data_IF_633561579999
#
_entry.id   IF_633561579999
#
_cell.length_a   1.000
_cell.length_b   1.000
_cell.length_c   1.000
_cell.angle_alpha   90.00
_cell.angle_beta   90.00
_cell.angle_gamma   90.00
#
_symmetry.space_group_name_H-M   'P 1'
#
loop_
_entity.id
_entity.type
_entity.pdbx_description
1 polymer ?
#
# COMPACT_ATOMS: atom_id res chain seq x y z
N UNK A 1 -1.95 2.07 31.60
CA UNK A 1 -0.56 2.50 31.82
C UNK A 1 0.11 2.73 30.12
N UNK A 2 0.09 4.18 30.03
CA UNK A 2 0.28 4.98 28.94
C UNK A 2 2.01 4.92 28.34
N UNK A 3 2.22 4.14 27.75
CA UNK A 3 3.82 3.97 27.14
C UNK A 3 4.42 5.18 26.78
N UNK A 4 5.30 6.29 27.07
CA UNK A 4 6.04 7.14 26.95
C UNK A 4 5.94 7.21 25.61
N UNK A 5 5.61 8.72 25.01
CA UNK A 5 5.78 9.31 23.42
C UNK A 5 7.56 9.03 22.79
N UNK A 6 8.09 8.21 22.66
CA UNK A 6 9.20 8.56 21.76
C UNK A 6 9.86 9.57 21.77
N UNK A 7 11.02 9.54 21.59
CA UNK A 7 11.83 10.88 21.55
C UNK A 7 12.15 10.85 19.83
N UNK A 8 12.00 11.45 18.58
CA UNK A 8 12.30 11.04 17.33
C UNK A 8 13.76 10.22 17.24
N UNK A 9 14.00 9.43 16.46
CA UNK A 9 15.28 9.23 16.26
C UNK A 9 16.27 10.01 15.19
N UNK A 10 17.22 9.92 15.49
CA UNK A 10 18.40 10.93 15.16
C UNK A 10 18.34 10.73 13.48
N UNK A 11 17.97 11.69 12.81
CA UNK A 11 17.87 11.72 11.39
C UNK A 11 16.44 11.07 10.79
N UNK A 12 15.96 10.85 11.61
CA UNK A 12 14.22 10.68 11.42
C UNK A 12 13.24 11.77 12.12
N UNK A 13 14.12 13.00 12.74
CA UNK A 13 12.98 14.20 13.49
C UNK A 13 11.45 14.27 12.21
N UNK A 14 11.18 14.53 11.36
CA UNK A 14 10.26 14.83 10.64
C UNK A 14 9.61 14.19 10.04
N UNK A 15 9.49 12.68 10.41
CA UNK A 15 8.80 11.87 9.27
C UNK A 15 7.53 11.92 9.57
N UNK A 16 6.79 11.65 8.03
CA UNK A 16 5.68 12.38 7.60
C UNK A 16 4.81 11.11 9.01
N UNK A 17 5.22 9.92 8.65
CA UNK A 17 4.33 9.12 9.00
C UNK A 17 4.83 7.95 10.16
N UNK A 18 3.79 7.98 11.66
CA UNK A 18 4.34 7.54 12.64
C UNK A 18 3.31 6.88 13.04
N UNK A 19 3.43 5.79 14.27
CA UNK A 19 2.69 5.46 14.82
C UNK A 19 2.14 6.06 16.11
N UNK A 20 1.17 5.83 16.73
CA UNK A 20 0.32 6.56 17.94
C UNK A 20 1.64 6.56 18.70
N UNK A 21 2.70 5.96 19.17
CA UNK A 21 3.30 6.50 19.96
C UNK A 21 4.25 7.35 19.56
N UNK A 22 4.46 7.89 18.43
CA UNK A 22 5.50 8.66 17.93
C UNK A 22 6.78 7.81 17.19
N UNK A 23 6.96 6.67 17.02
CA UNK A 23 7.81 5.76 16.26
C UNK A 23 7.51 5.73 14.35
N UNK A 24 8.93 5.93 13.77
CA UNK A 24 7.98 5.52 12.72
C UNK A 24 7.65 4.51 12.15
N UNK A 25 6.65 4.76 11.45
CA UNK A 25 5.60 3.74 10.72
C UNK A 25 6.26 2.74 10.27
N UNK A 26 6.02 0.99 10.43
CA UNK A 26 6.54 -0.30 9.96
C UNK A 26 5.44 -0.67 9.08
N UNK A 27 6.02 -1.41 8.08
CA UNK A 27 5.03 -1.92 6.89
C UNK A 27 3.84 -2.91 7.69
N UNK A 28 4.70 -3.41 8.94
CA UNK A 28 3.52 -4.39 9.77
C UNK A 28 2.44 -4.14 10.43
N UNK A 29 2.75 -2.60 10.48
CA UNK A 29 1.56 -1.92 11.19
C UNK A 29 0.79 -1.38 10.35
N UNK A 30 0.80 -1.18 8.61
CA UNK A 30 0.42 -0.85 7.68
C UNK A 30 -0.44 -2.05 7.38
N UNK A 31 -0.32 -3.26 7.19
CA UNK A 31 -0.37 -4.69 6.89
C UNK A 31 -1.49 -5.02 7.67
N UNK A 32 -1.50 -5.00 9.21
CA UNK A 32 -2.54 -5.31 10.00
C UNK A 32 -3.50 -4.37 10.24
N UNK A 33 -3.25 -3.32 9.81
CA UNK A 33 -4.52 -2.15 9.52
C UNK A 33 -5.36 -2.88 8.32
N UNK A 34 -4.64 -2.55 7.61
CA UNK A 34 -5.21 -3.43 6.06
C UNK A 34 -6.32 -4.51 6.30
N UNK A 35 -5.34 -5.68 6.93
CA UNK A 35 -5.97 -6.67 7.04
C UNK A 35 -7.33 -6.32 8.22
N UNK A 36 -6.99 -5.60 8.99
CA UNK A 36 -8.55 -5.94 9.89
C UNK A 36 -9.65 -4.84 8.83
N UNK A 37 -9.10 -3.95 8.21
CA UNK A 37 -9.99 -3.25 7.46
C UNK A 37 -11.23 -4.29 6.83
N UNK A 38 -9.63 -5.06 5.68
CA UNK A 38 -10.68 -6.21 5.09
C UNK A 38 -11.52 -7.32 5.89
N UNK A 39 -11.19 -7.37 6.79
CA UNK A 39 -12.00 -8.26 7.89
C UNK A 39 -13.50 -7.46 7.91
N UNK A 40 -13.15 -6.28 8.74
CA UNK A 40 -14.50 -5.78 8.42
C UNK A 40 -15.19 -5.39 7.52
N UNK A 41 -15.16 -5.46 6.62
CA UNK A 41 -15.76 -5.39 5.32
C UNK A 41 -16.62 -6.63 5.22
N UNK A 42 -15.90 -7.92 5.47
CA UNK A 42 -16.03 -9.52 4.78
C UNK A 42 -16.54 -9.50 5.91
N UNK A 43 -17.33 -9.24 7.12
CA UNK A 43 -18.24 -9.50 8.14
C UNK A 43 -19.33 -8.96 7.75
N UNK A 44 -20.16 -8.21 6.84
CA UNK A 44 -20.82 -7.72 6.13
C UNK A 44 -21.76 -8.24 5.21
N UNK A 45 -20.77 -9.80 4.30
CA UNK A 45 -20.60 -9.89 2.89
C UNK A 45 -20.93 -11.54 3.08
N UNK A 46 -21.48 -11.76 1.88
CA UNK A 46 -21.69 -13.15 1.82
C UNK A 46 -20.26 -13.85 1.43
N UNK A 47 -20.60 -15.06 1.78
CA UNK A 47 -18.86 -15.79 1.20
C UNK A 47 -18.37 -15.93 -0.02
N UNK A 48 -19.67 -15.50 -1.29
CA UNK A 48 -19.28 -15.30 -2.50
C UNK A 48 -18.68 -14.04 -3.02
N UNK A 49 -18.76 -12.79 -2.22
CA UNK A 49 -18.53 -11.33 -2.30
C UNK A 49 -17.35 -10.93 -1.42
N UNK A 50 -16.84 -12.08 -0.80
CA UNK A 50 -15.67 -11.29 0.06
C UNK A 50 -15.06 -11.25 -0.32
N UNK A 51 -14.06 -9.87 -0.05
CA UNK A 51 -12.64 -9.73 -0.69
C UNK A 51 -11.93 -10.52 0.12
N UNK A 52 -10.63 -10.66 -1.27
CA UNK A 52 -9.50 -11.02 -1.04
C UNK A 52 -8.81 -10.50 -0.36
N UNK A 53 -7.65 -11.17 0.74
CA UNK A 53 -6.55 -10.31 1.14
C UNK A 53 -6.17 -9.16 -0.14
N UNK A 54 -5.86 -8.05 0.50
CA UNK A 54 -5.41 -6.76 -0.24
C UNK A 54 -3.93 -6.56 0.96
N UNK A 55 -2.82 -5.84 0.15
CA UNK A 55 -1.81 -5.55 0.91
C UNK A 55 -1.65 -4.43 0.06
N UNK A 56 -0.67 -3.90 0.59
CA UNK A 56 -0.13 -2.38 -0.29
C UNK A 56 0.64 -1.93 -1.54
N UNK A 57 1.00 -3.22 -1.81
CA UNK A 57 1.44 -3.64 -3.35
C UNK A 57 0.09 -3.84 -3.96
N UNK A 58 -0.92 -4.01 -3.73
CA UNK A 58 -2.37 -4.15 -4.37
C UNK A 58 -2.51 -2.60 -4.93
N UNK A 59 -2.37 -1.43 -4.20
CA UNK A 59 -2.71 -0.07 -4.19
C UNK A 59 -1.91 0.17 -5.43
N UNK A 60 -0.86 -0.35 -5.11
CA UNK A 60 0.53 0.03 -6.30
C UNK A 60 0.14 -0.94 -7.72
N UNK A 61 -0.42 -1.86 -7.98
CA UNK A 61 -1.61 -2.45 -8.83
C UNK A 61 -2.03 -1.91 -9.51
N UNK A 62 -2.86 -1.51 -8.89
CA UNK A 62 -4.16 -1.14 -9.08
C UNK A 62 -4.26 0.54 -10.20
N UNK A 63 -2.99 1.25 -9.19
CA UNK A 63 -2.54 2.56 -9.42
C UNK A 63 -1.75 2.25 -10.58
N UNK A 64 -0.98 1.01 -11.25
CA UNK A 64 -0.53 1.19 -12.65
C UNK A 64 -1.78 0.56 -13.57
N UNK A 65 -2.59 -0.15 -13.25
CA UNK A 65 -3.69 -0.28 -14.24
C UNK A 65 -4.19 0.83 -14.46
N UNK A 66 -4.90 1.84 -13.73
CA UNK A 66 -5.73 2.83 -13.97
C UNK A 66 -4.90 3.61 -14.51
N UNK A 67 -3.67 3.92 -14.79
CA UNK A 67 -2.74 4.62 -15.63
C UNK A 67 -2.82 4.14 -16.98
N UNK A 68 -2.99 2.63 -17.29
CA UNK A 68 -2.77 2.29 -18.56
C UNK A 68 -4.54 2.39 -19.17
N UNK A 69 -5.24 1.94 -18.59
CA UNK A 69 -6.67 2.02 -18.42
C UNK A 69 -6.95 3.75 -19.22
N UNK A 70 -6.42 4.52 -18.18
CA UNK A 70 -6.31 5.93 -18.78
C UNK A 70 -5.62 6.31 -20.06
N UNK A 71 -4.81 5.40 -20.51
CA UNK A 71 -3.82 5.62 -21.93
C UNK A 71 -2.70 6.73 -21.84
N UNK A 72 -2.00 6.54 -20.23
CA UNK A 72 -0.93 7.14 -19.58
C UNK A 72 0.26 6.46 -20.23
N UNK A 73 1.40 7.27 -21.09
CA UNK A 73 2.63 6.60 -21.52
C UNK A 73 2.97 5.50 -20.66
N UNK A 74 3.42 4.16 -20.90
CA UNK A 74 4.29 3.43 -20.11
C UNK A 74 5.60 4.03 -19.45
N UNK A 75 6.21 4.86 -20.42
CA UNK A 75 7.23 5.66 -19.91
C UNK A 75 7.07 6.65 -18.64
N UNK A 76 5.84 6.83 -18.82
CA UNK A 76 5.42 8.56 -17.59
C UNK A 76 5.03 7.38 -16.10
N UNK A 77 4.17 6.04 -16.53
CA UNK A 77 3.82 5.33 -15.68
C UNK A 77 5.40 4.92 -14.56
N UNK A 78 5.92 4.41 -15.44
CA UNK A 78 7.50 3.93 -15.26
C UNK A 78 7.66 4.83 -13.63
N UNK A 79 8.24 5.97 -14.35
CA UNK A 79 8.73 7.15 -13.77
C UNK A 79 7.85 7.51 -12.32
N UNK A 80 6.60 7.06 -12.56
CA UNK A 80 5.53 7.49 -11.19
C UNK A 80 5.40 6.45 -10.22
N UNK A 81 6.07 5.15 -10.97
CA UNK A 81 5.96 3.79 -9.73
C UNK A 81 8.05 3.96 -9.26
N UNK A 82 8.87 4.70 -10.25
CA UNK A 82 9.64 4.59 -9.70
C UNK A 82 10.44 2.74 -9.90
N UNK A 83 10.29 2.12 -10.65
CA UNK A 83 10.67 1.32 -11.35
C UNK A 83 12.20 1.23 -12.08
N UNK A 84 13.05 0.56 -11.94
CA UNK A 84 14.34 0.74 -12.25
C UNK A 84 13.91 0.04 -14.12
N UNK A 85 12.92 -0.83 -14.14
CA UNK A 85 12.88 -1.38 -15.68
C UNK A 85 11.52 -1.31 -16.03
N UNK A 86 11.30 -1.23 -17.18
CA UNK A 86 9.76 -1.63 -17.89
C UNK A 86 9.13 -2.86 -17.54
N UNK A 87 9.67 -3.72 -17.38
CA UNK A 87 9.56 -4.92 -17.39
C UNK A 87 8.51 -5.69 -16.16
N UNK A 88 9.11 -4.83 -15.05
CA UNK A 88 8.36 -4.31 -13.75
C UNK A 88 7.14 -4.04 -14.07
N UNK A 89 6.92 -2.79 -14.68
CA UNK A 89 5.96 -2.13 -14.79
C UNK A 89 4.60 -3.15 -15.63
N UNK A 90 5.10 -3.73 -16.68
CA UNK A 90 4.15 -4.27 -17.54
C UNK A 90 3.85 -5.85 -16.97
N UNK A 91 4.68 -6.40 -16.09
CA UNK A 91 4.57 -7.96 -15.28
C UNK A 91 3.19 -7.36 -14.07
N UNK A 92 2.89 -5.81 -13.74
CA UNK A 92 2.30 -5.52 -12.84
C UNK A 92 0.50 -5.52 -13.82
N UNK A 93 0.40 -5.53 -15.00
CA UNK A 93 -0.77 -5.24 -15.74
C UNK A 93 -0.98 -6.66 -15.91
N UNK A 94 -0.37 -7.47 -16.27
CA UNK A 94 -0.67 -9.27 -16.34
C UNK A 94 -1.13 -9.83 -15.64
N UNK A 95 -0.87 -9.36 -13.71
CA UNK A 95 -2.00 -10.36 -12.83
C UNK A 95 -3.54 -9.83 -12.55
N UNK A 96 -4.14 -9.21 -13.29
CA UNK A 96 -4.85 -8.54 -13.31
C UNK A 96 -6.13 -9.44 -14.43
N UNK A 97 -5.67 -10.02 -15.17
CA UNK A 97 -5.80 -10.83 -16.33
C UNK A 97 -5.72 -12.56 -16.80
#
# INVERSE_FOLDING_TARGET
>A
MSRPKAKPLIGFEDVLFVSRNGWPLCDQTVIDAMDKIVNEINYSRDEGEKFQRVSPHCFRHTFATRCFEAGIPPKTVQVLLGHATLDMTMNTFILMY
#
